data_IF_391008780580
#
_entry.id   IF_391008780580
#
_cell.length_a   1.000
_cell.length_b   1.000
_cell.length_c   1.000
_cell.angle_alpha   90.00
_cell.angle_beta   90.00
_cell.angle_gamma   90.00
#
_symmetry.space_group_name_H-M   'P 1'
#
loop_
_entity.id
_entity.type
_entity.pdbx_description
1 polymer ?
#
# COMPACT_ATOMS: atom_id res chain seq x y z
N UNK A 1 33.66 -9.47 14.33
CA UNK A 1 32.84 -8.48 14.54
C UNK A 1 32.72 -7.52 13.52
N UNK A 2 33.70 -7.36 12.48
CA UNK A 2 33.27 -6.71 11.63
C UNK A 2 32.31 -7.22 10.09
N UNK A 3 32.71 -8.30 9.97
CA UNK A 3 31.67 -9.01 9.15
C UNK A 3 30.04 -8.40 9.26
N UNK A 4 29.82 -8.54 10.37
CA UNK A 4 28.34 -8.55 10.71
C UNK A 4 27.48 -7.23 10.50
N UNK A 5 28.49 -6.43 10.39
CA UNK A 5 28.07 -4.64 10.14
C UNK A 5 27.87 -4.75 8.73
N UNK A 6 28.95 -5.67 7.79
CA UNK A 6 28.35 -5.50 6.60
C UNK A 6 27.08 -6.04 5.72
N UNK A 7 26.98 -6.97 6.70
CA UNK A 7 25.55 -7.67 6.27
C UNK A 7 24.58 -7.06 6.33
N UNK A 8 24.16 -6.44 7.63
CA UNK A 8 23.23 -5.87 8.06
C UNK A 8 23.19 -4.66 6.91
N UNK A 9 24.15 -3.79 6.26
CA UNK A 9 24.47 -2.63 5.85
C UNK A 9 24.11 -3.32 4.34
N UNK A 10 24.42 -4.08 3.63
CA UNK A 10 24.44 -4.61 2.54
C UNK A 10 22.55 -4.58 2.41
N UNK A 11 22.08 -5.45 3.27
CA UNK A 11 20.48 -5.41 3.16
C UNK A 11 19.51 -4.33 3.60
N UNK A 12 20.06 -3.13 3.84
CA UNK A 12 19.48 -2.48 3.50
C UNK A 12 19.32 -1.07 2.46
N UNK A 13 20.50 -2.14 0.88
CA UNK A 13 20.35 -2.11 -0.45
C UNK A 13 19.07 -2.36 -0.53
N UNK A 14 18.65 -3.03 -0.05
CA UNK A 14 17.19 -3.53 -1.06
C UNK A 14 16.05 -2.61 -0.64
N UNK A 15 16.48 -2.14 0.44
CA UNK A 15 15.17 -0.51 0.75
C UNK A 15 14.98 0.34 -0.96
N UNK A 16 16.67 0.47 -1.23
CA UNK A 16 17.00 1.44 -2.16
C UNK A 16 16.23 1.55 -3.24
N UNK A 17 15.65 0.27 -4.54
CA UNK A 17 14.72 0.15 -5.25
C UNK A 17 13.20 0.67 -5.31
N UNK A 18 12.22 -0.05 -3.63
CA UNK A 18 11.07 1.01 -3.52
C UNK A 18 11.05 2.40 -3.40
N UNK A 19 11.94 3.12 -2.78
CA UNK A 19 12.44 4.08 -2.48
C UNK A 19 12.40 5.42 -3.62
N UNK A 20 13.10 4.63 -4.32
CA UNK A 20 13.67 5.19 -6.15
C UNK A 20 11.95 5.10 -7.01
N UNK A 21 11.17 4.18 -7.19
CA UNK A 21 9.92 3.96 -7.41
C UNK A 21 8.82 4.71 -5.98
N UNK A 22 9.28 4.90 -5.50
CA UNK A 22 7.66 5.72 -4.31
C UNK A 22 8.18 7.50 -4.92
N UNK A 23 9.42 7.32 -4.88
CA UNK A 23 9.98 8.78 -5.26
C UNK A 23 9.96 9.56 -7.19
N UNK A 24 9.71 8.95 -7.77
CA UNK A 24 9.61 8.58 -9.65
C UNK A 24 7.82 8.62 -9.47
N UNK A 25 7.45 8.02 -8.78
CA UNK A 25 5.79 7.98 -9.02
C UNK A 25 5.14 9.46 -8.28
N UNK A 26 6.16 9.88 -6.92
CA UNK A 26 5.47 11.18 -6.32
C UNK A 26 5.64 12.22 -7.48
N UNK A 27 6.90 12.21 -8.20
CA UNK A 27 6.98 13.51 -8.77
C UNK A 27 6.37 13.41 -10.10
N UNK A 28 5.67 12.04 -11.18
CA UNK A 28 5.15 11.64 -12.13
C UNK A 28 3.91 11.76 -11.95
N UNK A 29 2.97 11.86 -10.54
CA UNK A 29 2.03 11.95 -10.08
C UNK A 29 1.79 14.02 -10.50
N UNK A 30 2.59 14.27 -9.81
CA UNK A 30 2.41 15.86 -9.29
C UNK A 30 2.01 16.40 -10.68
N UNK A 31 3.28 16.01 -12.16
CA UNK A 31 3.57 16.44 -13.29
C UNK A 31 1.90 15.93 -13.99
N UNK A 32 1.68 14.91 -13.69
CA UNK A 32 0.39 14.09 -14.34
C UNK A 32 -0.93 14.87 -13.80
N UNK A 33 -1.20 15.62 -12.82
CA UNK A 33 -1.84 16.16 -11.94
C UNK A 33 -1.90 17.84 -11.92
N UNK A 34 -1.15 18.75 -12.76
CA UNK A 34 -1.16 19.77 -13.17
C UNK A 34 -2.50 20.13 -13.74
N UNK A 35 -2.97 19.86 -14.70
CA UNK A 35 -4.37 19.77 -15.29
C UNK A 35 -5.41 19.86 -14.47
N UNK A 36 -5.44 18.66 -13.12
CA UNK A 36 -6.35 18.47 -12.13
C UNK A 36 -7.52 19.47 -11.46
N UNK A 37 -6.50 20.55 -11.04
CA UNK A 37 -6.77 21.72 -10.24
C UNK A 37 -7.72 22.21 -10.51
N UNK A 38 -8.25 23.43 -11.88
CA UNK A 38 -9.50 23.79 -12.30
C UNK A 38 -10.38 22.51 -12.44
N UNK A 39 -10.47 21.52 -12.88
CA UNK A 39 -11.15 20.66 -12.68
C UNK A 39 -12.15 20.18 -11.09
N UNK A 40 -11.00 19.90 -10.24
CA UNK A 40 -11.28 19.98 -8.63
C UNK A 40 -12.13 20.85 -8.10
N UNK A 41 -11.49 22.20 -8.67
CA UNK A 41 -11.90 23.54 -7.67
C UNK A 41 -13.19 23.93 -8.83
N UNK A 42 -14.24 23.37 -10.25
CA UNK A 42 -15.30 23.23 -10.37
C UNK A 42 -16.11 22.44 -9.76
N UNK A 43 -15.62 21.60 -10.05
CA UNK A 43 -16.41 19.95 -9.15
C UNK A 43 -16.85 20.49 -7.56
N UNK A 44 -16.17 20.90 -6.76
CA UNK A 44 -15.96 21.24 -5.59
C UNK A 44 -17.61 22.58 -5.49
N UNK A 45 -17.31 23.69 -6.66
CA UNK A 45 -18.44 24.15 -7.06
C UNK A 45 -20.15 23.77 -7.15
N UNK A 46 -19.83 23.22 -8.15
CA UNK A 46 -21.06 22.02 -8.42
C UNK A 46 -21.30 21.32 -7.35
N UNK A 47 -20.97 20.73 -6.58
CA UNK A 47 -21.59 20.44 -5.05
C UNK A 47 -22.16 21.17 -4.27
N UNK A 48 -21.33 22.66 -4.26
CA UNK A 48 -22.35 23.57 -2.84
C UNK A 48 -23.05 23.92 -3.63
N UNK A 49 -23.77 23.92 -5.18
CA UNK A 49 -25.17 24.10 -5.33
C UNK A 49 -25.72 23.06 -5.66
N UNK A 50 -25.80 22.10 -5.38
CA UNK A 50 -26.48 20.35 -5.44
C UNK A 50 -27.55 20.58 -4.54
N UNK A 51 -28.63 19.78 -5.40
CA UNK A 51 -29.94 19.89 -3.99
C UNK A 51 -29.41 19.00 -3.01
N UNK A 52 -29.56 18.81 -1.99
CA UNK A 52 -29.54 17.78 -0.79
C UNK A 52 -29.39 16.49 -1.03
N UNK A 53 -28.47 15.75 -0.93
CA UNK A 53 -28.54 14.28 -1.14
C UNK A 53 -29.59 13.56 -0.58
N UNK A 54 -30.09 12.34 -1.15
CA UNK A 54 -30.92 11.26 -0.49
C UNK A 54 -30.41 10.91 0.65
N UNK A 55 -30.76 11.02 1.64
CA UNK A 55 -30.44 10.56 3.14
C UNK A 55 -29.60 9.07 3.18
N UNK A 56 -30.54 8.04 2.87
CA UNK A 56 -30.06 6.72 1.81
C UNK A 56 -29.17 6.75 1.42
N UNK A 57 -28.65 7.45 0.26
CA UNK A 57 -27.35 7.34 -0.38
C UNK A 57 -26.29 7.80 0.18
N UNK A 58 -26.45 9.02 1.59
CA UNK A 58 -25.49 9.52 2.14
C UNK A 58 -24.71 8.72 2.93
N UNK A 59 -26.16 7.80 3.75
CA UNK A 59 -25.86 7.08 4.70
C UNK A 59 -24.94 5.77 4.17
N UNK A 60 -25.41 5.38 2.65
CA UNK A 60 -24.60 4.24 1.94
C UNK A 60 -22.98 4.30 1.80
N UNK A 61 -23.20 5.68 1.40
CA UNK A 61 -21.29 6.49 1.28
C UNK A 61 -20.95 6.20 2.61
N UNK A 62 -20.75 6.28 3.51
CA UNK A 62 -20.70 6.79 4.95
C UNK A 62 -20.23 5.56 5.38
N UNK A 63 -21.38 4.47 5.25
CA UNK A 63 -20.80 2.91 5.78
C UNK A 63 -19.86 2.21 4.64
N UNK A 64 -20.24 2.39 3.58
CA UNK A 64 -19.35 2.14 2.77
C UNK A 64 -17.73 2.52 2.82
N UNK A 65 -17.67 4.13 3.51
CA UNK A 65 -16.37 4.61 3.78
C UNK A 65 -15.89 3.75 4.97
N UNK A 66 -16.38 3.68 6.14
CA UNK A 66 -16.33 3.19 7.25
C UNK A 66 -15.83 2.09 7.28
N UNK A 67 -16.51 1.67 6.45
CA UNK A 67 -16.04 -0.24 6.03
C UNK A 67 -14.47 0.12 5.60
N UNK A 68 -13.92 0.92 4.43
CA UNK A 68 -12.94 0.86 4.37
C UNK A 68 -12.06 1.30 5.04
N UNK A 69 -12.05 2.22 5.97
CA UNK A 69 -11.21 2.37 7.03
C UNK A 69 -11.04 1.57 8.08
N UNK A 70 -12.28 0.88 8.21
CA UNK A 70 -11.79 -0.43 9.47
C UNK A 70 -11.04 -1.31 9.14
N UNK A 71 -11.09 -1.68 7.37
CA UNK A 71 -10.17 -2.44 6.65
C UNK A 71 -8.27 -1.76 7.05
N UNK A 72 -8.46 -1.12 6.31
CA UNK A 72 -7.21 -0.24 6.03
C UNK A 72 -6.45 -0.65 7.74
N UNK A 73 -7.21 0.14 9.12
CA UNK A 73 -6.61 -0.15 9.91
C UNK A 73 -6.74 -1.16 10.96
N UNK A 74 -7.35 -2.21 10.78
CA UNK A 74 -6.83 -3.71 11.18
C UNK A 74 -5.42 -4.50 10.59
N UNK A 75 -5.38 -3.71 9.04
CA UNK A 75 -4.61 -4.23 8.27
C UNK A 75 -3.34 -3.79 8.05
N UNK A 76 -3.64 -2.19 8.27
CA UNK A 76 -1.97 -1.49 8.83
C UNK A 76 -1.35 -2.40 10.26
N UNK A 77 -2.29 -2.14 11.41
CA UNK A 77 -2.24 -2.44 12.75
C UNK A 77 -1.16 -3.81 12.85
N UNK A 78 -1.91 -4.85 12.26
CA UNK A 78 -1.14 -6.27 12.38
C UNK A 78 -0.09 -5.87 11.10
N UNK A 79 0.08 -5.14 10.02
CA UNK A 79 1.32 -5.41 9.51
C UNK A 79 2.47 -4.41 10.25
N UNK A 80 2.15 -3.30 10.99
CA UNK A 80 2.82 -3.09 11.96
C UNK A 80 3.21 -3.82 12.66
N UNK A 81 2.26 -4.55 13.49
CA UNK A 81 2.94 -5.28 14.82
C UNK A 81 4.06 -6.66 14.46
N UNK A 82 3.71 -7.25 12.99
CA UNK A 82 3.99 -7.98 12.88
C UNK A 82 5.53 -7.52 12.37
N UNK A 83 6.01 -6.73 11.76
CA UNK A 83 7.40 -5.18 11.71
C UNK A 83 7.95 -5.58 12.50
N UNK A 84 7.32 -5.15 14.21
CA UNK A 84 8.18 -4.55 15.14
C UNK A 84 8.36 -6.17 15.69
N UNK A 85 7.64 -6.94 15.47
CA UNK A 85 7.96 -8.57 16.12
C UNK A 85 9.52 -8.54 15.66
N UNK A 86 9.55 -8.81 14.33
CA UNK A 86 11.18 -9.06 13.36
C UNK A 86 12.03 -8.13 14.03
N UNK A 87 11.75 -6.64 13.76
CA UNK A 87 12.87 -6.36 15.08
C UNK A 87 13.14 -6.62 15.98
N UNK A 88 12.65 -7.29 16.96
CA UNK A 88 12.79 -7.86 18.37
C UNK A 88 14.33 -8.88 18.12
N UNK A 89 13.78 -9.75 16.92
CA UNK A 89 15.44 -10.77 16.74
C UNK A 89 16.21 -10.37 16.49
N UNK A 90 16.55 -8.72 15.79
CA UNK A 90 17.58 -8.32 15.60
C UNK A 90 18.84 -8.26 16.82
N UNK A 91 20.13 -7.85 16.70
CA UNK A 91 21.12 -7.50 17.58
C UNK A 91 20.94 -5.77 18.02
N UNK A 92 20.88 -6.11 19.69
CA UNK A 92 20.76 -4.92 19.89
C UNK A 92 21.20 -3.07 19.19
N UNK A 93 22.75 -3.63 18.63
CA UNK A 93 23.51 -2.36 17.65
C UNK A 93 22.37 -2.22 16.41
N UNK A 94 21.82 -3.56 15.96
CA UNK A 94 20.86 -3.75 14.45
C UNK A 94 20.00 -3.04 14.38
N UNK A 95 18.94 -3.53 16.10
CA UNK A 95 17.69 -3.21 16.20
C UNK A 95 17.92 -1.08 16.39
N UNK A 96 18.73 -0.50 16.58
CA UNK A 96 19.21 1.11 17.06
C UNK A 96 19.26 1.82 15.36
N UNK A 97 20.08 0.79 14.93
CA UNK A 97 20.21 1.30 13.39
C UNK A 97 18.74 1.45 12.57
N UNK A 98 17.93 0.18 12.91
CA UNK A 98 17.05 0.08 11.89
C UNK A 98 16.23 0.89 12.32
N UNK A 99 15.89 1.07 13.42
CA UNK A 99 14.59 1.98 14.46
C UNK A 99 14.74 3.26 13.95
N UNK A 100 16.52 3.95 14.31
CA UNK A 100 16.97 5.52 13.29
C UNK A 100 16.78 5.74 12.47
N UNK A 101 16.84 4.99 11.23
CA UNK A 101 16.49 4.70 10.06
C UNK A 101 15.11 4.99 9.79
N UNK A 102 13.95 4.40 10.44
CA UNK A 102 12.74 4.29 10.24
C UNK A 102 11.96 5.15 10.63
N UNK A 103 12.54 5.87 12.20
CA UNK A 103 12.09 7.06 12.63
C UNK A 103 12.64 8.06 11.50
N UNK A 104 13.92 8.10 10.64
CA UNK A 104 14.27 9.12 9.58
C UNK A 104 13.18 9.14 8.30
N UNK A 105 12.67 7.85 8.12
CA UNK A 105 12.17 7.49 6.64
C UNK A 105 10.40 8.34 7.26
N UNK A 106 10.11 7.99 7.94
CA UNK A 106 8.77 7.68 8.98
C UNK A 106 8.66 9.84 9.18
N UNK A 107 9.43 10.28 9.62
CA UNK A 107 9.89 11.76 9.45
C UNK A 107 10.11 12.02 8.16
N UNK A 108 10.19 11.95 7.50
CA UNK A 108 10.34 12.55 5.68
C UNK A 108 8.93 11.76 5.33
N UNK A 109 8.25 11.20 5.68
CA UNK A 109 6.62 10.99 5.36
C UNK A 109 5.82 11.49 5.62
N UNK A 110 6.14 12.12 7.37
CA UNK A 110 5.57 13.05 7.49
C UNK A 110 5.54 14.54 6.93
N UNK A 111 6.74 14.94 7.40
CA UNK A 111 6.89 15.98 6.44
C UNK A 111 6.34 16.00 5.11
N UNK A 112 6.65 15.60 4.32
CA UNK A 112 5.79 15.52 3.40
C UNK A 112 4.55 15.36 3.04
N UNK A 113 3.95 15.07 4.02
CA UNK A 113 2.41 14.70 4.14
C UNK A 113 1.68 16.00 4.36
N UNK A 114 2.78 16.23 5.54
CA UNK A 114 2.14 18.00 6.15
C UNK A 114 2.81 19.11 5.01
N UNK A 115 3.51 18.89 4.59
CA UNK A 115 4.19 20.30 3.00
C UNK A 115 3.05 19.80 2.18
N UNK A 116 2.87 18.72 1.73
CA UNK A 116 1.58 18.45 0.72
C UNK A 116 0.10 19.02 0.74
N UNK A 117 0.07 19.06 2.07
CA UNK A 117 -1.25 19.60 2.71
C UNK A 117 -1.04 21.28 2.99
N UNK A 118 0.29 21.73 3.30
CA UNK A 118 -0.05 23.22 3.48
C UNK A 118 -0.20 23.83 1.90
N UNK A 119 0.52 23.06 1.03
CA UNK A 119 1.26 23.72 -0.36
C UNK A 119 -0.04 23.61 -1.02
N UNK A 120 -1.37 22.64 -0.39
CA UNK A 120 -2.39 22.31 -1.73
C UNK A 120 -1.92 21.79 -3.19
N UNK A 121 -0.78 21.14 -2.72
CA UNK A 121 0.07 20.17 -4.37
C UNK A 121 -1.13 19.19 -4.58
N UNK A 122 -1.06 18.69 -6.51
CA UNK A 122 -2.40 17.67 -6.41
C UNK A 122 -2.50 16.27 -5.62
N UNK A 123 -1.63 16.04 -5.10
CA UNK A 123 -1.86 14.94 -3.52
C UNK A 123 -2.66 15.55 -2.73
N UNK A 124 -2.60 16.56 -2.49
CA UNK A 124 -3.55 17.10 -1.41
C UNK A 124 -5.00 17.53 -1.72
N UNK A 125 -4.78 18.25 -2.96
CA UNK A 125 -5.90 18.35 -4.39
C UNK A 125 -6.84 17.35 -3.77
N UNK A 126 -6.46 16.18 -3.64
CA UNK A 126 -7.59 14.80 -3.93
C UNK A 126 -8.26 15.02 -2.72
N UNK A 127 -7.37 14.79 -1.66
CA UNK A 127 -8.41 15.17 -0.14
C UNK A 127 -9.08 15.97 -0.09
N UNK A 128 -8.95 17.42 -0.40
CA UNK A 128 -9.87 18.68 -0.36
C UNK A 128 -10.69 18.32 -1.23
N UNK A 129 -10.77 17.91 -2.67
CA UNK A 129 -12.09 17.32 -3.48
C UNK A 129 -13.05 16.77 -1.93
N UNK A 130 -13.21 16.03 -1.63
CA UNK A 130 -13.91 14.81 -0.49
C UNK A 130 -14.63 15.89 0.38
N UNK A 131 -13.16 16.24 1.04
CA UNK A 131 -13.40 17.28 2.36
C UNK A 131 -14.35 18.44 2.27
N UNK A 132 -13.89 19.32 0.94
CA UNK A 132 -14.69 20.29 0.77
C UNK A 132 -15.97 20.29 0.32
N UNK A 133 -16.31 19.14 -0.37
CA UNK A 133 -17.67 18.68 -1.16
C UNK A 133 -18.04 18.36 -0.19
N UNK A 134 -17.99 17.82 0.59
CA UNK A 134 -18.76 17.18 2.56
C UNK A 134 -19.05 18.45 3.05
N UNK A 135 -18.16 18.97 3.43
CA UNK A 135 -18.06 20.46 3.68
C UNK A 135 -19.68 21.56 2.98
N UNK A 136 -19.50 21.51 1.49
CA UNK A 136 -20.22 22.57 1.25
C UNK A 136 -21.56 21.94 1.05
N UNK A 137 -21.48 20.35 0.86
CA UNK A 137 -23.20 20.33 0.86
C UNK A 137 -23.90 20.78 1.85
N UNK A 138 -23.43 21.27 3.24
CA UNK A 138 -23.93 21.19 4.74
C UNK A 138 -25.05 20.17 5.05
N UNK A 139 -24.68 19.06 4.77
CA UNK A 139 -25.33 17.97 4.55
C UNK A 139 -24.49 16.27 6.18
N UNK A 140 -23.55 17.36 6.60
CA UNK A 140 -23.20 16.50 7.93
C UNK A 140 -23.34 17.31 9.06
N UNK A 141 -23.63 17.22 10.26
CA UNK A 141 -23.07 17.89 11.88
C UNK A 141 -21.94 18.07 12.16
N UNK A 142 -21.89 19.16 12.23
CA UNK A 142 -20.01 19.33 12.69
C UNK A 142 -19.24 18.30 13.50
N UNK A 143 -19.94 17.91 14.58
CA UNK A 143 -19.45 16.39 15.17
C UNK A 143 -18.68 15.41 14.27
N UNK A 144 -19.78 15.19 13.09
CA UNK A 144 -19.60 14.21 12.24
C UNK A 144 -18.56 14.40 11.24
N UNK A 145 -18.64 15.29 10.71
CA UNK A 145 -17.14 16.02 10.08
C UNK A 145 -16.17 15.78 10.60
N UNK A 146 -15.90 16.34 12.26
CA UNK A 146 -14.77 16.73 12.83
C UNK A 146 -14.51 14.71 13.03
N UNK A 147 -15.57 14.13 13.30
CA UNK A 147 -15.04 12.34 13.34
C UNK A 147 -14.29 11.96 12.17
N UNK A 148 -14.74 12.62 11.18
CA UNK A 148 -14.61 12.29 9.70
C UNK A 148 -12.91 12.69 9.94
N UNK A 149 -12.41 13.81 9.68
CA UNK A 149 -11.29 14.48 10.13
C UNK A 149 -10.55 14.21 10.72
N UNK A 150 -10.46 13.39 12.06
CA UNK A 150 -9.62 12.82 13.16
C UNK A 150 -9.34 11.47 12.39
N UNK A 151 -10.29 10.58 11.46
CA UNK A 151 -10.33 9.52 11.55
C UNK A 151 -9.37 9.23 10.14
N UNK A 152 -9.09 10.37 8.95
CA UNK A 152 -8.29 10.59 8.46
C UNK A 152 -7.37 10.82 8.48
N UNK A 153 -6.87 11.60 9.45
CA UNK A 153 -5.86 11.91 9.73
C UNK A 153 -5.05 10.91 10.52
N UNK A 154 -5.88 9.96 11.69
CA UNK A 154 -5.02 8.85 12.09
C UNK A 154 -4.62 7.72 10.27
N UNK A 155 -5.87 7.16 9.19
CA UNK A 155 -5.23 6.77 8.30
C UNK A 155 -4.03 7.58 7.64
N UNK A 156 -3.78 8.80 7.77
CA UNK A 156 -2.60 9.32 7.47
C UNK A 156 -1.19 9.30 7.82
N UNK A 157 -1.41 9.34 8.90
CA UNK A 157 -0.49 9.16 10.35
C UNK A 157 0.12 7.62 9.92
N UNK A 158 -0.96 6.68 9.77
CA UNK A 158 -0.48 5.12 9.60
C UNK A 158 0.13 5.14 8.24
N UNK A 159 -0.59 5.39 7.27
CA UNK A 159 -0.12 5.46 6.16
C UNK A 159 1.38 6.09 5.56
N UNK A 160 1.72 6.92 6.75
CA UNK A 160 3.23 7.41 6.76
C UNK A 160 4.17 6.61 7.59
N UNK A 161 3.73 5.65 8.70
CA UNK A 161 4.48 5.39 9.95
C UNK A 161 4.84 4.00 9.19
N UNK A 162 3.40 3.05 8.70
CA UNK A 162 3.44 1.75 8.56
C UNK A 162 4.63 0.61 7.25
N UNK A 163 4.23 1.69 5.94
CA UNK A 163 5.48 1.67 4.69
C UNK A 163 7.02 1.29 5.30
N UNK A 164 7.58 2.90 5.52
CA UNK A 164 8.63 2.63 6.14
C UNK A 164 8.98 1.76 7.00
N UNK A 165 8.36 1.42 8.25
CA UNK A 165 8.80 0.36 8.85
C UNK A 165 9.07 -1.16 8.21
N UNK A 166 7.52 -1.55 7.60
CA UNK A 166 7.55 -2.21 7.19
C UNK A 166 8.55 -2.82 6.19
N UNK A 167 8.89 -2.09 5.04
CA UNK A 167 9.78 -1.83 4.22
C UNK A 167 11.45 -2.48 4.85
N UNK A 168 11.85 -1.57 5.91
CA UNK A 168 13.00 -1.80 7.12
C UNK A 168 13.02 -3.04 7.60
N UNK A 169 11.78 -3.89 8.11
CA UNK A 169 11.90 -4.87 8.87
C UNK A 169 11.75 -6.05 7.68
N UNK A 170 11.52 -5.95 6.29
CA UNK A 170 11.84 -7.00 5.36
C UNK A 170 13.45 -6.72 4.72
N UNK A 171 13.70 -5.92 5.30
CA UNK A 171 15.59 -5.75 5.14
C UNK A 171 16.27 -6.65 6.06
N UNK A 172 15.32 -6.57 7.31
CA UNK A 172 15.90 -7.33 8.59
C UNK A 172 15.59 -8.57 8.32
N UNK A 173 14.17 -8.79 7.93
CA UNK A 173 14.15 -10.33 7.95
C UNK A 173 14.85 -11.36 7.10
N UNK A 174 15.77 -10.80 6.08
CA UNK A 174 16.91 -11.02 5.12
C UNK A 174 18.65 -11.45 6.31
N UNK A 175 18.38 -10.49 6.72
CA UNK A 175 19.65 -10.91 7.61
C UNK A 175 19.86 -11.95 8.36
N UNK A 176 21.20 -12.96 8.81
CA UNK A 176 21.31 -13.95 10.12
C UNK A 176 21.19 -13.64 11.20
N UNK A 177 20.46 -14.10 12.30
CA UNK A 177 20.56 -14.24 13.43
C UNK A 177 22.07 -13.88 14.54
N UNK A 178 22.47 -13.63 14.72
CA UNK A 178 23.69 -13.59 15.95
C UNK A 178 23.72 -14.92 16.70
N UNK A 179 25.13 -15.28 15.92
CA UNK A 179 25.81 -16.95 16.64
C UNK A 179 25.45 -18.27 16.37
N UNK A 180 24.08 -17.61 15.30
CA UNK A 180 23.78 -19.37 14.70
C UNK A 180 25.10 -19.67 13.23
N UNK A 181 25.34 -20.64 13.88
CA UNK A 181 26.48 -21.84 12.70
C UNK A 181 26.02 -20.99 11.13
N UNK A 182 27.04 -21.86 10.20
CA UNK A 182 26.66 -21.75 8.99
C UNK A 182 25.43 -21.64 8.48
N UNK A 183 25.45 -21.26 7.29
CA UNK A 183 24.08 -20.85 6.93
C UNK A 183 23.41 -22.19 6.01
N UNK A 184 21.99 -22.67 6.41
CA UNK A 184 21.64 -23.85 6.56
C UNK A 184 20.57 -23.55 5.63
N UNK A 185 19.90 -24.39 4.97
CA UNK A 185 18.76 -24.75 4.27
C UNK A 185 17.38 -24.04 4.66
N UNK A 186 16.86 -24.52 5.94
CA UNK A 186 16.15 -24.49 7.30
C UNK A 186 15.72 -23.03 7.67
N UNK A 187 17.27 -22.40 7.95
CA UNK A 187 17.12 -21.04 7.60
C UNK A 187 17.14 -20.08 6.87
N UNK A 188 17.92 -20.56 5.58
CA UNK A 188 16.81 -20.01 4.16
C UNK A 188 15.79 -19.77 4.13
N UNK A 189 15.37 -20.94 4.18
CA UNK A 189 13.38 -20.94 3.98
C UNK A 189 12.42 -20.68 5.18
N UNK A 190 13.35 -20.34 6.66
CA UNK A 190 12.26 -19.44 7.42
C UNK A 190 12.59 -17.82 6.99
N UNK A 191 13.81 -17.52 6.63
CA UNK A 191 14.10 -16.38 6.01
C UNK A 191 12.93 -16.15 4.60
N UNK A 192 13.00 -16.73 3.60
CA UNK A 192 12.03 -16.96 2.31
C UNK A 192 10.22 -16.50 3.32
N UNK A 193 10.57 -17.21 4.60
CA UNK A 193 8.64 -17.56 5.07
C UNK A 193 8.00 -15.90 5.09
N UNK A 194 9.38 -15.19 6.23
CA UNK A 194 9.42 -13.96 7.06
C UNK A 194 9.33 -13.21 5.61
N UNK A 195 9.48 -12.88 4.73
CA UNK A 195 9.73 -12.62 3.79
C UNK A 195 8.63 -12.42 2.68
N UNK A 196 7.71 -13.66 2.20
CA UNK A 196 6.37 -13.99 2.14
C UNK A 196 5.38 -13.42 3.13
N UNK A 197 5.46 -13.39 4.36
CA UNK A 197 4.65 -12.94 5.28
C UNK A 197 4.62 -11.02 5.06
N UNK A 198 5.75 -10.84 4.84
CA UNK A 198 5.25 -9.22 4.78
C UNK A 198 5.34 -8.74 3.96
N UNK A 199 5.55 -9.75 2.31
CA UNK A 199 5.12 -9.34 0.98
C UNK A 199 3.34 -9.30 1.49
N UNK A 200 2.60 -10.46 1.91
CA UNK A 200 1.24 -10.74 1.95
C UNK A 200 0.70 -9.40 2.46
N UNK A 201 1.43 -9.03 3.92
CA UNK A 201 0.74 -8.10 4.73
C UNK A 201 0.78 -6.63 4.29
N UNK A 202 2.00 -6.33 2.68
CA UNK A 202 2.36 -5.34 2.60
C UNK A 202 1.39 -5.13 1.16
N UNK A 203 0.92 -6.43 1.07
CA UNK A 203 -0.09 -6.47 -0.74
C UNK A 203 -1.11 -5.71 0.07
N UNK A 204 -1.40 -6.87 1.14
CA UNK A 204 -2.62 -6.21 2.02
C UNK A 204 -3.31 -5.27 2.12
N UNK A 205 -2.09 -4.12 2.81
CA UNK A 205 -2.15 -2.85 3.46
C UNK A 205 -2.03 -2.20 1.96
N UNK A 206 -1.57 -2.29 1.14
CA UNK A 206 -1.42 -1.61 -0.23
C UNK A 206 -3.20 -1.36 -1.23
N UNK A 207 -3.39 -2.74 -0.99
CA UNK A 207 -5.03 -3.06 -1.55
C UNK A 207 -5.85 -2.40 -0.57
N UNK A 208 -5.92 -2.32 0.54
CA UNK A 208 -6.71 -1.49 1.78
C UNK A 208 -7.36 -0.31 1.42
N UNK A 209 -5.32 0.21 1.23
CA UNK A 209 -5.07 1.48 1.23
C UNK A 209 -5.39 1.97 -0.80
N UNK A 210 -5.70 1.64 -1.63
CA UNK A 210 -6.14 1.87 -2.66
C UNK A 210 -7.80 1.94 -2.74
N UNK A 211 -8.27 0.83 -1.82
CA UNK A 211 -9.70 0.66 -1.63
C UNK A 211 -10.15 1.74 -0.91
N UNK A 212 -9.88 2.37 0.41
CA UNK A 212 -10.03 3.77 0.74
C UNK A 212 -9.99 4.99 0.00
N UNK A 213 -9.14 5.14 -0.77
CA UNK A 213 -8.88 6.01 -1.61
C UNK A 213 -9.68 6.17 -2.21
N UNK A 214 -10.38 5.13 -3.07
CA UNK A 214 -11.59 4.77 -3.78
C UNK A 214 -13.28 5.43 -3.31
N UNK A 215 -13.27 5.01 -2.23
CA UNK A 215 -14.72 5.00 -1.61
C UNK A 215 -14.32 6.70 -1.22
N UNK A 216 -13.43 6.93 -0.48
CA UNK A 216 -12.97 8.26 -0.26
C UNK A 216 -13.26 9.27 -1.14
N UNK A 217 -12.93 9.17 -2.63
CA UNK A 217 -13.03 9.66 -3.73
C UNK A 217 -14.49 9.44 -4.97
N UNK A 218 -14.96 8.42 -4.19
CA UNK A 218 -16.29 7.96 -5.12
C UNK A 218 -17.73 8.92 -3.45
N UNK A 219 -17.36 9.55 -2.52
CA UNK A 219 -18.15 9.78 -1.74
C UNK A 219 -19.04 11.27 -2.45
N UNK A 220 -17.85 11.93 -3.06
CA UNK A 220 -18.45 13.53 -3.18
C UNK A 220 -19.39 13.37 -4.59
N UNK A 221 -19.50 12.00 -5.69
CA UNK A 221 -20.31 11.82 -6.45
C UNK A 221 -21.51 11.50 -6.21
N UNK A 222 -22.10 11.70 -4.76
CA UNK A 222 -23.44 11.26 -4.59
C UNK A 222 -23.92 12.40 -4.42
N UNK A 223 -22.96 13.21 -4.14
CA UNK A 223 -23.51 14.91 -3.79
C UNK A 223 -24.18 15.74 -4.96
N UNK A 224 -23.15 15.22 -5.98
CA UNK A 224 -23.49 15.43 -7.66
C UNK A 224 -24.84 14.77 -7.87
N UNK A 225 -25.61 15.56 -9.34
CA UNK A 225 -26.37 14.84 -10.19
C UNK A 225 -25.68 14.45 -11.78
N UNK A 226 -26.57 13.36 -12.04
CA UNK A 226 -25.79 13.15 -13.89
C UNK A 226 -25.64 14.20 -14.48
N UNK A 227 -25.31 14.62 -15.05
CA UNK A 227 -23.54 13.46 -15.91
C UNK A 227 -22.74 13.86 -14.82
N UNK A 228 -22.52 15.11 -14.06
CA UNK A 228 -21.03 15.17 -12.96
C UNK A 228 -20.89 14.37 -12.14
N UNK A 229 -21.45 13.29 -11.65
CA UNK A 229 -20.54 12.04 -11.03
C UNK A 229 -19.97 11.34 -12.16
N UNK A 230 -20.26 11.21 -13.07
CA UNK A 230 -19.08 10.28 -14.17
C UNK A 230 -17.54 11.32 -14.26
N UNK A 231 -17.39 12.23 -14.01
CA UNK A 231 -16.16 13.16 -13.80
C UNK A 231 -15.59 12.92 -12.51
N UNK A 232 -16.44 12.84 -11.20
CA UNK A 232 -15.35 12.65 -10.24
C UNK A 232 -15.38 10.77 -10.59
N UNK A 233 -16.52 9.61 -11.04
CA UNK A 233 -15.73 8.64 -10.62
C UNK A 233 -14.51 8.28 -11.42
N UNK A 234 -14.88 8.97 -12.74
CA UNK A 234 -13.74 9.08 -13.71
C UNK A 234 -12.30 9.07 -12.97
N UNK A 235 -12.40 10.36 -12.28
CA UNK A 235 -10.97 10.86 -11.05
C UNK A 235 -10.50 9.54 -10.49
N UNK A 236 -11.59 9.03 -9.89
CA UNK A 236 -11.44 8.24 -8.73
C UNK A 236 -10.78 7.11 -9.20
N UNK A 237 -11.37 6.49 -10.45
CA UNK A 237 -10.42 5.44 -11.21
C UNK A 237 -9.14 5.47 -11.69
N UNK A 238 -8.78 6.49 -11.87
CA UNK A 238 -7.69 6.80 -12.87
C UNK A 238 -6.56 6.86 -11.48
N UNK A 239 -7.01 7.54 -10.32
CA UNK A 239 -6.06 7.63 -9.06
C UNK A 239 -6.16 6.15 -8.75
N UNK A 240 -7.13 5.02 -8.70
CA UNK A 240 -7.24 3.86 -8.40
C UNK A 240 -5.91 3.34 -8.92
N UNK A 241 -6.37 3.76 -10.50
CA UNK A 241 -5.17 2.54 -11.51
C UNK A 241 -3.95 2.84 -11.72
N UNK A 242 -3.02 4.70 -11.26
CA UNK A 242 -2.30 5.02 -11.12
C UNK A 242 -1.59 4.67 -10.13
N UNK A 243 -2.36 4.54 -8.56
CA UNK A 243 -1.39 3.92 -7.34
C UNK A 243 -1.45 2.49 -7.12
N UNK A 244 -2.36 2.02 -7.80
CA UNK A 244 -2.40 1.02 -8.02
C UNK A 244 -1.48 0.07 -8.58
N UNK A 245 -0.79 0.48 -9.95
CA UNK A 245 0.78 0.52 -10.67
C UNK A 245 1.65 0.92 -9.69
N UNK A 246 1.80 1.79 -8.70
CA UNK A 246 3.20 2.48 -8.26
C UNK A 246 2.81 1.35 -7.20
N UNK A 247 1.70 0.77 -6.22
CA UNK A 247 2.10 -0.18 -5.19
C UNK A 247 2.59 -1.78 -5.62
N UNK A 248 1.95 -1.85 -6.99
CA UNK A 248 2.32 -2.90 -7.78
C UNK A 248 3.81 -3.08 -7.83
N UNK A 249 4.55 -2.10 -8.35
CA UNK A 249 6.28 -1.75 -8.75
C UNK A 249 6.63 -1.39 -7.31
N UNK A 250 6.16 -0.84 -6.26
CA UNK A 250 7.21 -0.97 -4.87
C UNK A 250 7.15 -2.42 -4.33
N UNK A 251 6.08 -3.14 -4.46
CA UNK A 251 5.87 -4.75 -4.03
C UNK A 251 7.04 -5.56 -4.75
N UNK A 252 6.95 -5.20 -5.94
CA UNK A 252 8.21 -5.93 -7.27
C UNK A 252 9.42 -5.67 -6.71
N UNK A 253 9.72 -4.57 -6.66
CA UNK A 253 10.94 -4.04 -6.61
C UNK A 253 11.30 -4.46 -4.85
N UNK A 254 10.76 -4.24 -4.05
CA UNK A 254 11.11 -4.55 -2.79
C UNK A 254 11.19 -6.26 -2.56
N UNK A 255 10.54 -7.33 -3.25
CA UNK A 255 10.60 -8.58 -2.64
C UNK A 255 11.56 -9.39 -3.91
N UNK A 256 11.43 -8.88 -5.00
CA UNK A 256 12.42 -9.80 -5.93
C UNK A 256 13.64 -9.59 -6.01
N UNK A 257 14.30 -8.98 -5.63
CA UNK A 257 16.05 -8.75 -4.78
C UNK A 257 16.60 -9.41 -3.66
N UNK A 258 15.52 -9.63 -3.06
CA UNK A 258 16.08 -10.25 -1.35
C UNK A 258 15.28 -11.88 -2.02
N UNK A 259 14.45 -12.31 -2.76
CA UNK A 259 14.57 -13.28 -2.84
C UNK A 259 15.04 -14.27 -3.62
N UNK A 260 15.27 -13.57 -4.98
CA UNK A 260 16.57 -13.46 -5.60
C UNK A 260 18.17 -14.28 -5.30
N UNK A 261 18.62 -13.19 -4.39
CA UNK A 261 19.94 -13.83 -3.46
C UNK A 261 19.83 -15.06 -2.44
N UNK A 262 18.01 -15.05 -1.56
CA UNK A 262 17.82 -15.97 -0.75
C UNK A 262 18.12 -17.42 -1.39
N UNK A 263 17.45 -17.60 -3.46
CA UNK A 263 17.37 -18.88 -3.60
C UNK A 263 18.35 -18.88 -3.79
N UNK A 264 19.53 -18.19 -4.84
CA UNK A 264 20.77 -18.37 -5.16
C UNK A 264 21.73 -18.90 -3.80
N UNK A 265 21.27 -18.26 -2.64
CA UNK A 265 21.83 -19.55 -1.49
C UNK A 265 21.51 -20.54 -1.16
N UNK A 266 20.18 -20.82 -1.68
CA UNK A 266 19.94 -22.09 -1.41
C UNK A 266 20.35 -22.95 -2.31
N UNK A 267 20.64 -22.58 -3.65
CA UNK A 267 21.19 -23.28 -4.77
C UNK A 267 22.84 -23.48 -4.57
N UNK A 268 23.22 -22.88 -3.99
CA UNK A 268 24.81 -23.29 -3.65
C UNK A 268 24.93 -24.38 -2.55
N UNK A 269 24.02 -23.97 -1.79
CA UNK A 269 23.74 -25.19 -0.31
C UNK A 269 23.66 -26.72 -0.80
N UNK A 270 22.45 -27.06 -1.60
CA UNK A 270 22.15 -28.03 -2.54
C UNK A 270 23.16 -28.33 -3.47
N UNK A 271 23.71 -27.50 -3.83
CA UNK A 271 24.91 -28.00 -5.39
C UNK A 271 26.03 -28.60 -4.45
N UNK A 272 26.44 -28.28 -3.41
CA UNK A 272 27.52 -28.52 -2.14
C UNK A 272 27.26 -30.02 -1.62
N UNK A 273 25.78 -30.07 -1.50
CA UNK A 273 24.99 -31.60 -1.15
C UNK A 273 25.13 -32.25 -2.23
N UNK A 274 25.38 -32.73 -3.16
CA UNK A 274 25.40 -33.35 -4.41
C UNK A 274 23.65 -33.62 -5.03
N UNK A 275 22.57 -33.19 -3.97
CA UNK A 275 21.47 -33.00 -4.51
C UNK A 275 21.04 -33.10 -6.45
N UNK A 276 20.58 -34.24 -6.57
CA UNK A 276 19.78 -34.13 -7.65
C UNK A 276 19.22 -33.07 -8.30
N UNK A 277 19.24 -32.60 -9.24
CA UNK A 277 18.25 -31.62 -10.61
C UNK A 277 16.79 -31.64 -9.65
N UNK A 278 16.09 -32.52 -9.72
CA UNK A 278 14.77 -32.87 -9.84
C UNK A 278 14.44 -32.69 -8.22
N UNK A 279 15.45 -33.25 -7.57
CA UNK A 279 15.00 -32.88 -5.55
C UNK A 279 15.83 -31.39 -5.42
N UNK A 280 16.35 -30.62 -5.91
CA UNK A 280 16.62 -29.95 -6.15
C UNK A 280 15.56 -28.57 -6.34
N UNK A 281 14.95 -28.64 -7.78
CA UNK A 281 14.02 -28.17 -8.15
C UNK A 281 12.65 -28.10 -6.92
N UNK A 282 12.27 -29.30 -6.35
CA UNK A 282 11.49 -29.95 -5.50
C UNK A 282 11.22 -29.06 -4.64
N UNK A 283 12.58 -29.08 -3.77
CA UNK A 283 13.05 -28.39 -2.52
C UNK A 283 12.75 -27.21 -2.81
N UNK A 284 13.17 -26.56 -3.82
CA UNK A 284 13.16 -24.69 -4.01
C UNK A 284 11.51 -24.68 -4.02
N UNK A 285 10.66 -25.30 -5.21
CA UNK A 285 9.49 -25.33 -4.87
C UNK A 285 8.77 -25.27 -3.59
N UNK A 286 8.76 -26.07 -2.70
CA UNK A 286 8.25 -26.21 -1.53
C UNK A 286 8.41 -25.49 -0.55
N UNK A 287 9.74 -24.96 -0.72
CA UNK A 287 10.29 -23.64 0.75
C UNK A 287 9.73 -22.23 -0.06
N UNK A 288 9.00 -22.46 -1.27
CA UNK A 288 8.57 -21.08 -1.94
C UNK A 288 9.57 -20.44 -2.41
N UNK A 289 10.82 -20.99 -3.06
CA UNK A 289 11.93 -19.82 -3.84
C UNK A 289 11.63 -20.02 -5.47
N UNK A 290 10.47 -20.87 -5.68
CA UNK A 290 10.10 -20.20 -6.74
C UNK A 290 8.96 -19.29 -7.10
N UNK A 291 9.77 -18.61 -7.68
CA UNK A 291 9.66 -16.98 -8.08
C UNK A 291 8.52 -17.68 -9.10
N UNK A 292 7.11 -18.05 -9.29
CA UNK A 292 6.02 -18.01 -10.22
C UNK A 292 5.28 -16.87 -9.66
N UNK A 293 4.88 -15.78 -10.22
CA UNK A 293 4.53 -14.33 -9.79
C UNK A 293 2.29 -14.98 -10.20
N UNK A 294 2.74 -15.34 -11.45
CA UNK A 294 1.45 -15.97 -12.03
C UNK A 294 0.85 -16.89 -10.97
N UNK A 295 1.35 -17.92 -10.09
CA UNK A 295 0.37 -18.33 -9.83
C UNK A 295 -0.83 -18.16 -8.41
N UNK A 296 -0.24 -16.74 -7.83
CA UNK A 296 -0.46 -15.59 -7.07
C UNK A 296 -1.69 -14.88 -7.37
N UNK A 297 -1.32 -14.85 -8.55
CA UNK A 297 -2.93 -13.90 -9.16
C UNK A 297 -4.06 -14.13 -8.90
N UNK A 298 -4.46 -15.37 -9.29
CA UNK A 298 -5.66 -16.16 -8.66
C UNK A 298 -6.12 -15.94 -7.26
N UNK A 299 -5.36 -15.82 -6.25
CA UNK A 299 -5.44 -15.11 -5.01
C UNK A 299 -5.95 -14.03 -4.61
N UNK A 300 -5.07 -13.41 -5.32
CA UNK A 300 -5.22 -12.30 -5.31
C UNK A 300 -6.56 -11.48 -5.68
N UNK A 301 -6.89 -12.09 -7.00
CA UNK A 301 -8.53 -11.70 -7.38
C UNK A 301 -8.94 -12.33 -6.71
N UNK A 302 -9.30 -12.89 -5.93
CA UNK A 302 -10.61 -13.78 -5.12
C UNK A 302 -10.40 -12.82 -3.95
N UNK A 303 -9.22 -12.40 -3.16
CA UNK A 303 -9.20 -11.24 -2.21
C UNK A 303 -10.38 -9.73 -2.37
N UNK A 304 -9.81 -9.47 -3.96
CA UNK A 304 -10.24 -8.39 -4.28
C UNK A 304 -12.12 -8.57 -5.02
N UNK A 305 -12.52 -10.10 -5.54
CA UNK A 305 -13.38 -10.31 -5.76
C UNK A 305 -14.85 -9.33 -5.24
N UNK A 306 -15.14 -9.37 -4.04
CA UNK A 306 -16.39 -8.95 -3.07
C UNK A 306 -16.53 -7.54 -3.67
N UNK A 307 -15.11 -7.02 -3.47
CA UNK A 307 -15.57 -5.46 -4.10
C UNK A 307 -15.31 -5.13 -4.95
N UNK A 308 -14.62 -5.60 -5.99
CA UNK A 308 -14.55 -5.89 -7.82
C UNK A 308 -16.81 -5.88 -8.05
N UNK A 309 -16.92 -6.86 -7.36
CA UNK A 309 -18.59 -7.22 -7.57
C UNK A 309 -19.42 -6.31 -6.97
N UNK A 310 -18.92 -5.45 -6.54
CA UNK A 310 -19.74 -4.04 -5.66
C UNK A 310 -19.78 -3.37 -6.21
N UNK A 311 -18.64 -2.93 -7.32
CA UNK A 311 -17.90 -1.33 -7.70
C UNK A 311 -17.88 -1.21 -8.75
N UNK A 312 -17.21 -2.70 -9.56
CA UNK A 312 -16.78 -2.46 -10.90
C UNK A 312 -18.31 -3.63 -11.49
N UNK A 313 -18.66 -4.67 -10.72
CA UNK A 313 -19.97 -5.22 -10.99
C UNK A 313 -21.10 -4.39 -12.14
N UNK A 314 -21.29 -2.98 -11.63
CA UNK A 314 -21.90 -1.88 -12.00
C UNK A 314 -21.46 -1.65 -13.52
N UNK A 315 -20.18 -1.36 -13.10
CA UNK A 315 -19.85 -0.85 -14.36
C UNK A 315 -19.41 -1.61 -15.81
N UNK A 316 -19.10 -2.82 -15.27
CA UNK A 316 -18.80 -4.13 -16.50
C UNK A 316 -20.64 -4.20 -16.70
N UNK A 317 -21.42 -4.71 -15.77
CA UNK A 317 -22.68 -4.46 -16.38
C UNK A 317 -23.12 -3.74 -17.64
N UNK A 318 -22.62 -2.17 -17.01
CA UNK A 318 -22.96 -0.87 -18.21
C UNK A 318 -22.09 -1.03 -19.77
N UNK A 319 -20.58 -1.48 -19.37
CA UNK A 319 -20.18 -1.87 -20.59
C UNK A 319 -20.69 -3.79 -21.42
N UNK A 320 -21.32 -4.16 -20.48
CA UNK A 320 -21.94 -5.27 -21.50
C UNK A 320 -23.34 -5.04 -21.80
N UNK A 321 -23.96 -3.85 -21.51
CA UNK A 321 -25.47 -3.98 -21.91
C UNK A 321 -25.27 -2.42 -23.46
N UNK A 322 -25.38 -3.76 -24.46
CA UNK A 322 -25.29 -3.21 -26.47
C UNK A 322 -25.80 -1.55 -26.19
N UNK A 323 -25.04 -0.71 -26.82
CA UNK A 323 -25.46 0.38 -27.71
C UNK A 323 -26.53 0.06 -28.43
N UNK A 324 -27.73 0.78 -27.48
CA UNK A 324 -28.97 1.11 -28.84
C UNK A 324 -29.04 2.13 -29.21
#
# INVERSE_FOLDING_TARGET
MRSRFANETLALGFALPPLLVWLVSQLSFELAALDLRPILLHLTHEVANAPAPDPLDLARARVTWGAGLLLFYVVACGVLGYALLLYRELSARGRLLYAALAVLLVAISLWHAIHSGASRNAFSLLYYLSRDSLAACNCLSEDSFRAIEVAVQLLNLLAAVVPPVALLAGCAAVVVPRGSGPETLDRLATKMERLKTLLAGGSALLVAGILHQIVWHRWPATLLQAPDDQHVLGVATSLAVYWGTTYSLLTVTFFLPPAAILRRQAMKILDAESTTSADRQRWLDEHGFSVSPIKRLPQITAILAPMLAGSFGTGLSALATPLH
#
